data_IF_649362333895
#
_entry.id   IF_649362333895
#
_cell.length_a   1.000
_cell.length_b   1.000
_cell.length_c   1.000
_cell.angle_alpha   90.00
_cell.angle_beta   90.00
_cell.angle_gamma   90.00
#
_symmetry.space_group_name_H-M   'P 1'
#
loop_
_entity.id
_entity.type
_entity.pdbx_description
1 polymer ?
#
# COMPACT_ATOMS: atom_id res chain seq x y z
N UNK A 1 -13.47 46.33 20.98
CA UNK A 1 -14.19 45.78 20.20
C UNK A 1 -12.80 44.59 19.94
N UNK A 2 -12.94 44.01 20.24
CA UNK A 2 -11.33 42.67 20.59
C UNK A 2 -12.24 41.12 19.70
N UNK A 3 -12.00 40.89 18.60
CA UNK A 3 -12.44 39.59 18.07
C UNK A 3 -11.33 38.94 17.09
N UNK A 4 -10.63 39.37 16.63
CA UNK A 4 -9.42 38.94 15.80
C UNK A 4 -8.56 37.92 16.05
N UNK A 5 -8.15 38.11 17.07
CA UNK A 5 -7.05 37.31 17.74
C UNK A 5 -7.49 35.86 17.69
N UNK A 6 -8.43 35.45 17.92
CA UNK A 6 -9.11 33.86 18.25
C UNK A 6 -9.05 32.77 16.79
N UNK A 7 -9.55 33.81 15.76
CA UNK A 7 -9.41 33.17 14.03
C UNK A 7 -7.55 32.49 13.76
N UNK A 8 -7.29 33.44 14.41
CA UNK A 8 -5.67 32.99 13.91
C UNK A 8 -5.09 31.69 14.14
N UNK A 9 -5.14 31.50 16.14
CA UNK A 9 -5.22 30.08 16.85
C UNK A 9 -5.50 28.90 16.32
N UNK A 10 -7.23 29.10 15.85
CA UNK A 10 -7.69 27.84 15.34
C UNK A 10 -7.44 27.68 13.96
N UNK A 11 -7.31 28.73 13.45
CA UNK A 11 -6.47 28.14 11.95
C UNK A 11 -5.22 27.73 11.43
N UNK A 12 -4.50 28.25 12.86
CA UNK A 12 -3.00 27.69 13.14
C UNK A 12 -2.87 25.88 13.46
N UNK A 13 -4.15 25.84 14.77
CA UNK A 13 -4.19 24.75 15.16
C UNK A 13 -4.71 23.61 13.94
N UNK A 14 -6.02 23.87 13.29
CA UNK A 14 -5.98 23.14 11.92
C UNK A 14 -5.39 23.00 10.90
N UNK A 15 -4.45 23.54 10.89
CA UNK A 15 -3.36 23.26 9.86
C UNK A 15 -2.04 22.51 10.71
N UNK A 16 -1.58 22.69 11.72
CA UNK A 16 -0.79 21.66 12.22
C UNK A 16 -1.61 20.26 12.38
N UNK A 17 -2.77 20.02 12.49
CA UNK A 17 -3.24 18.63 12.70
C UNK A 17 -3.54 18.12 10.83
N UNK A 18 -3.73 19.13 10.20
CA UNK A 18 -3.86 19.06 8.83
C UNK A 18 -2.19 18.40 8.65
N UNK A 19 -1.05 19.05 9.02
CA UNK A 19 0.38 18.21 8.97
C UNK A 19 0.58 17.16 9.41
N UNK A 20 0.01 17.21 10.51
CA UNK A 20 0.30 15.58 11.47
C UNK A 20 -0.59 14.35 10.69
N UNK A 21 -1.67 14.61 9.83
CA UNK A 21 -1.90 13.94 9.37
C UNK A 21 -1.19 13.52 7.91
N UNK A 22 -0.90 14.26 7.44
CA UNK A 22 0.30 14.17 5.77
C UNK A 22 1.68 13.20 6.11
N UNK A 23 1.86 13.67 7.68
CA UNK A 23 3.08 13.06 8.12
C UNK A 23 2.66 11.78 8.37
N UNK A 24 1.65 11.67 9.15
CA UNK A 24 0.93 10.19 8.87
C UNK A 24 0.86 9.39 8.05
N UNK A 25 0.45 9.99 7.50
CA UNK A 25 0.10 9.10 5.75
C UNK A 25 1.27 9.08 4.85
N UNK A 26 2.34 9.93 5.03
CA UNK A 26 3.87 10.12 4.16
C UNK A 26 4.69 8.55 5.02
N UNK A 27 4.12 8.38 6.34
CA UNK A 27 4.89 7.86 7.32
C UNK A 27 4.08 6.09 6.88
N UNK A 28 2.55 6.34 6.77
CA UNK A 28 2.05 5.00 6.36
C UNK A 28 2.59 4.41 5.36
N UNK A 29 3.13 5.29 3.96
CA UNK A 29 3.35 4.70 2.48
C UNK A 29 4.45 4.24 2.58
N UNK A 30 5.25 5.01 3.33
CA UNK A 30 7.01 4.76 3.78
C UNK A 30 7.56 3.03 4.24
N UNK A 31 6.32 3.05 5.21
CA UNK A 31 6.63 1.80 6.05
C UNK A 31 5.35 0.81 5.34
N UNK A 32 4.54 1.12 4.66
CA UNK A 32 3.84 -0.24 3.51
C UNK A 32 4.68 -0.50 2.17
N UNK A 33 5.64 0.21 1.64
CA UNK A 33 6.76 0.15 1.04
C UNK A 33 7.74 -0.98 1.04
N UNK A 34 8.02 -0.46 2.58
CA UNK A 34 9.39 -1.26 3.29
C UNK A 34 8.33 -2.91 3.29
N UNK A 35 7.32 -2.97 3.73
CA UNK A 35 6.59 -4.08 4.21
C UNK A 35 6.65 -4.67 3.51
N UNK A 36 6.24 -3.91 1.91
CA UNK A 36 6.07 -5.09 1.06
C UNK A 36 7.13 -5.64 -0.03
N UNK A 37 8.62 -5.21 0.46
CA UNK A 37 9.82 -5.84 0.22
C UNK A 37 9.74 -6.63 0.71
N UNK A 38 9.86 -6.66 2.14
CA UNK A 38 10.17 -8.00 3.18
C UNK A 38 9.73 -8.69 3.04
N UNK A 39 8.02 -8.37 2.86
CA UNK A 39 6.81 -9.59 2.32
C UNK A 39 7.37 -10.87 2.23
N UNK A 40 6.90 -12.35 2.98
CA UNK A 40 7.18 -13.65 2.56
C UNK A 40 5.67 -14.01 1.80
N UNK A 41 5.74 -14.95 1.17
CA UNK A 41 4.40 -15.13 0.14
C UNK A 41 3.60 -15.94 0.85
N UNK A 42 2.20 -15.28 1.41
CA UNK A 42 1.10 -15.42 1.82
C UNK A 42 1.01 -14.57 3.29
N UNK A 43 1.75 -14.12 3.65
CA UNK A 43 1.81 -13.26 4.70
C UNK A 43 0.87 -12.04 4.68
N UNK A 44 0.27 -11.76 5.42
CA UNK A 44 -1.26 -11.13 5.72
C UNK A 44 -0.33 -9.34 5.26
N UNK A 45 -0.53 -8.56 4.95
CA UNK A 45 -0.10 -7.39 4.89
C UNK A 45 -0.76 -6.61 5.96
N UNK A 46 -0.20 -6.41 7.27
CA UNK A 46 -0.71 -5.15 8.28
C UNK A 46 -0.50 -4.04 7.77
N UNK A 47 -1.10 -3.46 6.59
CA UNK A 47 -1.34 -1.99 6.56
C UNK A 47 -0.86 -1.16 7.96
N UNK A 48 -0.16 -0.78 8.48
CA UNK A 48 -0.12 -0.63 10.01
C UNK A 48 -0.59 0.25 10.41
N UNK A 49 -1.23 1.02 9.96
CA UNK A 49 -2.14 2.43 10.35
C UNK A 49 -3.19 1.73 9.54
N UNK A 50 -4.13 1.65 10.83
CA UNK A 50 -5.73 1.91 10.44
C UNK A 50 -6.62 3.49 10.54
N UNK A 51 -5.66 4.24 9.19
CA UNK A 51 -5.47 5.61 9.42
C UNK A 51 -7.44 6.04 8.84
N UNK A 52 -7.81 6.86 9.98
CA UNK A 52 -9.22 7.07 9.65
C UNK A 52 -9.02 8.25 9.12
N UNK A 53 -9.74 9.08 7.96
CA UNK A 53 -9.56 10.63 8.18
C UNK A 53 -10.66 11.37 9.31
N UNK A 54 -10.08 12.47 9.58
CA UNK A 54 -10.28 13.47 10.42
C UNK A 54 -11.72 13.78 10.17
N UNK A 55 -12.35 13.88 10.99
CA UNK A 55 -14.08 14.39 10.34
C UNK A 55 -14.28 15.68 10.73
N UNK A 56 -13.11 16.45 11.55
CA UNK A 56 -13.51 17.88 12.19
C UNK A 56 -12.57 18.45 11.26
N UNK A 57 -11.75 18.28 10.58
CA UNK A 57 -10.78 18.86 9.96
C UNK A 57 -11.06 19.83 8.75
N UNK A 58 -11.20 20.88 8.39
CA UNK A 58 -11.85 21.97 7.29
C UNK A 58 -10.92 21.37 5.98
N UNK A 59 -11.40 22.61 5.44
CA UNK A 59 -10.72 22.44 4.07
C UNK A 59 -9.03 22.52 4.14
N UNK A 60 -7.92 21.63 3.14
CA UNK A 60 -6.75 22.07 2.85
C UNK A 60 -6.36 23.09 3.02
N UNK A 61 -5.27 23.45 3.67
CA UNK A 61 -4.69 25.00 3.42
C UNK A 61 -4.07 24.76 2.13
N UNK A 62 -3.72 25.75 1.40
CA UNK A 62 -3.84 25.74 -0.40
C UNK A 62 -2.03 25.64 0.04
N UNK A 63 -1.07 26.00 0.77
CA UNK A 63 0.43 25.91 1.26
C UNK A 63 0.35 24.36 0.88
N UNK A 64 -0.19 23.50 1.63
CA UNK A 64 0.00 21.98 2.04
C UNK A 64 -0.42 20.98 0.62
N UNK A 65 -1.55 21.44 -0.61
CA UNK A 65 -1.82 21.61 -1.46
C UNK A 65 -0.52 20.58 -2.18
N UNK A 66 0.37 21.35 -2.46
CA UNK A 66 1.24 20.79 -3.06
C UNK A 66 1.85 19.47 -2.54
N UNK A 67 1.60 19.31 -1.57
CA UNK A 67 2.48 17.68 -0.84
C UNK A 67 1.59 16.94 -0.33
N UNK A 68 0.09 17.33 -0.34
CA UNK A 68 -1.00 16.25 -0.70
C UNK A 68 -1.23 15.77 -1.83
N UNK A 69 -0.85 16.61 -3.10
CA UNK A 69 -0.75 15.95 -4.46
C UNK A 69 0.24 14.80 -4.22
N UNK A 70 1.42 15.13 -3.75
CA UNK A 70 2.74 14.56 -4.34
C UNK A 70 2.63 13.31 -3.57
N UNK A 71 1.86 13.42 -2.59
CA UNK A 71 1.32 12.08 -1.24
C UNK A 71 0.62 11.51 -2.39
N UNK A 72 -0.37 11.71 -2.61
CA UNK A 72 -1.46 11.18 -3.46
C UNK A 72 -0.64 10.33 -5.01
N UNK A 73 0.15 11.22 -5.79
CA UNK A 73 0.46 10.71 -6.95
C UNK A 73 1.27 9.47 -6.44
N UNK A 74 2.52 9.25 -5.28
CA UNK A 74 2.97 8.13 -4.52
C UNK A 74 2.23 6.96 -4.07
N UNK A 75 1.26 7.23 -3.62
CA UNK A 75 0.26 6.34 -3.31
C UNK A 75 -0.54 5.77 -4.14
N UNK A 76 -0.73 6.22 -5.72
CA UNK A 76 -0.85 5.43 -6.99
C UNK A 76 -0.25 4.78 -7.52
N UNK A 77 1.19 5.27 -7.25
CA UNK A 77 2.47 4.20 -8.00
C UNK A 77 2.90 3.28 -7.14
N UNK A 78 2.58 3.13 -5.74
CA UNK A 78 2.56 2.14 -4.97
C UNK A 78 1.77 1.06 -4.97
N UNK A 79 0.29 1.07 -5.21
CA UNK A 79 -0.79 0.14 -5.74
C UNK A 79 -0.78 0.01 -6.59
N UNK A 80 -0.02 0.50 -8.30
CA UNK A 80 0.33 -0.08 -9.39
C UNK A 80 1.62 -0.85 -9.03
N UNK A 81 2.60 -0.82 -8.27
CA UNK A 81 3.45 -1.71 -8.23
C UNK A 81 3.29 -3.05 -7.89
N UNK A 82 2.61 -2.70 -6.92
CA UNK A 82 2.14 -3.83 -5.92
C UNK A 82 1.17 -4.82 -6.96
N UNK A 83 0.16 -3.77 -7.57
CA UNK A 83 -0.79 -5.04 -8.70
C UNK A 83 -0.12 -5.58 -9.56
N UNK A 84 1.18 -4.94 -10.08
CA UNK A 84 1.95 -5.69 -11.43
C UNK A 84 3.44 -6.33 -10.38
N UNK A 85 3.17 -6.49 -9.22
CA UNK A 85 3.98 -7.66 -8.51
C UNK A 85 2.96 -8.98 -8.19
N UNK A 86 2.13 -8.60 -8.16
CA UNK A 86 0.79 -9.54 -7.59
C UNK A 86 0.39 -9.89 -9.45
N UNK A 87 0.44 -9.53 -10.51
CA UNK A 87 0.26 -10.18 -11.55
C UNK A 87 1.43 -11.20 -12.14
N UNK A 88 2.24 -10.65 -11.41
CA UNK A 88 3.79 -11.19 -11.80
C UNK A 88 3.61 -12.83 -11.31
N UNK A 89 3.98 -12.77 -10.16
CA UNK A 89 3.55 -13.88 -9.44
C UNK A 89 2.10 -14.60 -9.93
N UNK A 90 1.17 -14.32 -10.18
CA UNK A 90 0.05 -14.98 -10.61
C UNK A 90 0.35 -16.00 -11.90
N UNK A 91 1.34 -14.95 -12.78
CA UNK A 91 1.80 -15.89 -14.07
C UNK A 91 2.47 -17.01 -13.29
N UNK A 92 3.54 -16.47 -12.62
CA UNK A 92 4.30 -17.95 -12.27
C UNK A 92 3.83 -18.78 -11.66
N UNK A 93 3.03 -18.84 -10.61
CA UNK A 93 1.95 -19.51 -10.22
C UNK A 93 1.14 -20.46 -11.46
N UNK A 94 1.29 -20.07 -12.24
CA UNK A 94 -0.33 -20.31 -13.37
C UNK A 94 1.30 -21.65 -14.15
N UNK A 95 1.99 -20.72 -14.14
CA UNK A 95 3.74 -21.73 -14.94
C UNK A 95 3.75 -23.16 -14.37
N UNK A 96 3.81 -22.85 -12.71
CA UNK A 96 3.98 -23.93 -11.80
C UNK A 96 2.63 -25.15 -11.27
N UNK A 97 1.79 -24.60 -11.75
CA UNK A 97 1.19 -25.27 -11.65
C UNK A 97 0.85 -26.02 -13.20
N UNK A 98 0.84 -25.40 -14.09
CA UNK A 98 1.07 -26.40 -15.28
C UNK A 98 1.91 -27.04 -15.69
N UNK A 99 3.09 -26.72 -15.19
CA UNK A 99 4.18 -28.20 -14.95
C UNK A 99 3.75 -28.96 -14.02
N UNK A 100 3.25 -28.97 -12.42
CA UNK A 100 2.94 -29.49 -11.56
C UNK A 100 1.69 -31.03 -12.47
N UNK A 101 1.07 -30.18 -13.19
CA UNK A 101 -0.24 -31.08 -13.71
C UNK A 101 -0.15 -31.77 -14.94
N UNK A 102 1.08 -31.05 -15.87
CA UNK A 102 1.77 -32.17 -16.75
C UNK A 102 2.42 -33.41 -16.44
N UNK A 103 3.27 -33.06 -15.40
CA UNK A 103 4.01 -34.10 -14.68
C UNK A 103 3.40 -35.43 -13.94
N UNK A 104 1.79 -34.77 -13.69
CA UNK A 104 0.94 -36.29 -12.99
C UNK A 104 -0.38 -36.41 -14.00
N UNK A 105 0.13 -36.16 -15.00
CA UNK A 105 -0.01 -36.68 -16.72
C UNK A 105 0.67 -37.83 -16.96
N UNK A 106 2.19 -37.63 -17.10
CA UNK A 106 3.26 -37.95 -17.17
C UNK A 106 3.92 -39.09 -16.42
N UNK A 107 2.72 -39.89 -15.43
CA UNK A 107 3.12 -40.75 -14.36
C UNK A 107 4.26 -41.92 -14.76
N UNK A 108 5.15 -41.95 -14.48
CA UNK A 108 6.58 -43.01 -15.22
C UNK A 108 6.03 -44.32 -15.00
N UNK A 109 5.70 -45.06 -15.91
CA UNK A 109 5.34 -46.46 -15.74
C UNK A 109 6.64 -47.00 -15.90
N UNK A 110 7.20 -47.57 -14.69
CA UNK A 110 8.07 -48.42 -14.83
C UNK A 110 7.88 -50.05 -15.61
N UNK A 111 7.80 -49.89 -16.53
CA UNK A 111 8.16 -51.03 -17.60
C UNK A 111 8.97 -52.10 -17.08
N UNK A 112 8.30 -52.58 -15.71
CA UNK A 112 9.24 -54.08 -15.18
C UNK A 112 9.20 -55.05 -16.27
N UNK A 113 11.09 -54.59 -16.95
CA UNK A 113 11.35 -56.29 -18.21
C UNK A 113 12.09 -57.02 -17.07
N UNK A 114 10.82 -57.93 -16.44
CA UNK A 114 11.54 -59.17 -15.73
C UNK A 114 11.01 -60.70 -16.71
N UNK A 115 11.61 -60.56 -17.91
CA UNK A 115 11.79 -62.20 -17.64
C UNK A 115 10.90 -63.10 -18.27
#
# INVERSE_FOLDING_TARGET
>A
MPRVLLDTHESANDRQEWLDVLDQLESSLGSGARDAVLAGPGERFSTGVQWRAPAHLGQLPADLETRARRLLSGQLELISEIEDARRSAGVHLAAVRTIISAQHTDQAVYLDIAG
#
